data_IF_101103379644
#
_entry.id   IF_101103379644
#
_cell.length_a   1.000
_cell.length_b   1.000
_cell.length_c   1.000
_cell.angle_alpha   90.00
_cell.angle_beta   90.00
_cell.angle_gamma   90.00
#
_symmetry.space_group_name_H-M   'P 1'
#
loop_
_entity.id
_entity.type
_entity.pdbx_description
1 polymer ?
#
# COMPACT_ATOMS: atom_id res chain seq x y z
N UNK A 1 -26.97 -9.49 12.10
CA UNK A 1 -25.85 -8.43 12.53
C UNK A 1 -26.42 -7.31 11.72
N UNK A 2 -26.75 -5.81 11.42
CA UNK A 2 -26.89 -4.80 10.76
C UNK A 2 -25.56 -4.53 10.74
N UNK A 3 -24.65 -4.71 9.36
CA UNK A 3 -24.33 -3.72 9.03
C UNK A 3 -24.20 -1.89 8.62
N UNK A 4 -24.02 -1.47 10.27
CA UNK A 4 -24.60 -0.30 9.87
C UNK A 4 -23.10 0.72 9.94
N UNK A 5 -22.76 0.69 8.73
CA UNK A 5 -21.58 1.34 8.57
C UNK A 5 -21.60 2.66 8.06
N UNK A 6 -20.76 3.34 9.37
CA UNK A 6 -21.09 4.90 9.41
C UNK A 6 -20.72 5.67 8.19
N UNK A 7 -21.82 6.32 7.97
CA UNK A 7 -21.30 7.12 6.02
C UNK A 7 -19.92 7.58 6.43
N UNK A 8 -19.76 8.18 7.04
CA UNK A 8 -18.28 8.82 7.17
C UNK A 8 -17.50 7.95 6.71
N UNK A 9 -17.02 6.63 7.79
CA UNK A 9 -16.34 5.55 7.44
C UNK A 9 -16.30 5.10 6.28
N UNK A 10 -17.18 4.90 5.42
CA UNK A 10 -17.57 4.78 3.82
C UNK A 10 -16.92 5.79 2.80
N UNK A 11 -17.47 6.81 3.21
CA UNK A 11 -16.73 8.07 2.06
C UNK A 11 -14.96 8.10 2.59
N UNK A 12 -14.71 7.79 4.06
CA UNK A 12 -13.00 7.96 4.10
C UNK A 12 -12.19 7.06 3.43
N UNK A 13 -13.07 5.88 3.44
CA UNK A 13 -12.50 4.48 2.64
C UNK A 13 -12.82 4.80 1.29
N UNK A 14 -13.43 5.27 0.63
CA UNK A 14 -13.54 5.76 -0.78
C UNK A 14 -12.17 7.05 -1.02
N UNK A 15 -12.39 7.67 -0.07
CA UNK A 15 -11.32 8.79 -0.25
C UNK A 15 -10.02 8.02 -0.13
N UNK A 16 -9.75 7.45 0.54
CA UNK A 16 -8.53 6.38 0.71
C UNK A 16 -8.07 6.20 -0.69
N UNK A 17 -8.91 4.47 -1.24
CA UNK A 17 -8.85 4.53 -2.16
C UNK A 17 -8.64 4.99 -3.54
N UNK A 18 -9.24 6.44 -3.43
CA UNK A 18 -9.25 7.19 -5.01
C UNK A 18 -7.80 7.98 -4.74
N UNK A 19 -7.27 8.48 -3.47
CA UNK A 19 -6.03 8.90 -3.01
C UNK A 19 -5.20 7.75 -3.20
N UNK A 20 -5.31 6.58 -3.10
CA UNK A 20 -4.00 5.25 -3.47
C UNK A 20 -3.93 5.03 -4.94
N UNK A 21 -5.08 4.87 -5.68
CA UNK A 21 -5.16 4.80 -7.26
C UNK A 21 -4.36 6.03 -8.43
N UNK A 22 -4.75 7.24 -8.11
CA UNK A 22 -4.29 8.30 -8.02
C UNK A 22 -2.79 8.15 -7.62
N UNK A 23 -2.34 8.19 -6.58
CA UNK A 23 -0.89 8.04 -5.98
C UNK A 23 0.18 6.93 -6.84
N UNK A 24 -0.74 5.90 -7.12
CA UNK A 24 -0.21 4.94 -7.92
C UNK A 24 0.33 5.32 -9.66
N UNK A 25 -0.84 5.90 -10.01
CA UNK A 25 -0.31 6.71 -11.63
C UNK A 25 0.85 7.63 -11.06
N UNK A 26 0.67 8.31 -10.40
CA UNK A 26 1.77 9.45 -10.54
C UNK A 26 2.99 9.05 -10.34
N UNK A 27 2.84 8.25 -9.17
CA UNK A 27 4.55 7.44 -9.22
C UNK A 27 4.74 6.70 -10.22
N UNK A 28 3.94 6.44 -11.38
CA UNK A 28 4.52 5.67 -12.44
C UNK A 28 4.71 6.58 -13.68
N UNK A 29 3.80 7.73 -13.49
CA UNK A 29 4.72 9.02 -14.06
C UNK A 29 5.69 9.26 -13.79
N UNK A 30 5.91 10.12 -12.34
CA UNK A 30 7.45 10.52 -11.83
C UNK A 30 8.30 9.27 -12.37
N UNK A 31 8.21 8.21 -11.92
CA UNK A 31 9.49 7.37 -12.82
C UNK A 31 9.96 6.85 -13.84
N UNK A 32 8.94 7.09 -14.65
CA UNK A 32 9.32 6.85 -16.08
C UNK A 32 9.79 8.57 -16.48
N UNK A 33 9.32 9.83 -16.09
CA UNK A 33 10.28 10.75 -16.26
C UNK A 33 11.54 10.68 -15.99
N UNK A 34 11.86 10.39 -15.05
CA UNK A 34 12.90 10.10 -14.00
C UNK A 34 13.90 9.12 -14.96
N UNK A 35 13.45 8.28 -15.18
CA UNK A 35 13.91 7.50 -15.90
C UNK A 35 14.76 7.85 -17.87
N UNK A 36 13.68 8.09 -18.37
CA UNK A 36 13.99 9.43 -19.54
C UNK A 36 15.22 10.33 -19.44
N UNK A 37 14.99 10.79 -18.13
CA UNK A 37 16.38 11.54 -17.49
C UNK A 37 17.74 11.07 -17.29
N UNK A 38 17.95 9.65 -17.11
CA UNK A 38 19.01 8.89 -16.80
C UNK A 38 19.72 8.70 -17.60
N UNK A 39 21.24 9.26 -17.61
CA UNK A 39 21.89 9.18 -18.78
C UNK A 39 22.47 7.49 -19.59
N UNK A 40 22.19 7.21 -20.24
CA UNK A 40 22.79 6.03 -21.01
C UNK A 40 23.66 5.17 -20.89
N UNK A 41 24.69 6.20 -19.92
CA UNK A 41 26.23 5.36 -19.44
C UNK A 41 25.77 5.26 -18.07
N UNK A 42 24.76 5.66 -17.76
CA UNK A 42 24.20 5.16 -16.33
C UNK A 42 24.47 3.25 -15.53
N UNK A 43 24.73 3.64 -14.55
CA UNK A 43 24.69 1.70 -14.49
C UNK A 43 23.30 1.30 -14.25
N UNK A 44 22.74 0.40 -14.56
CA UNK A 44 21.71 -0.32 -14.87
C UNK A 44 20.74 -0.66 -13.09
N UNK A 45 21.67 -0.27 -12.42
CA UNK A 45 21.30 -0.17 -10.86
C UNK A 45 20.17 0.99 -10.56
N UNK A 46 20.42 1.90 -11.16
CA UNK A 46 19.69 3.55 -11.05
C UNK A 46 18.58 3.83 -11.67
N UNK A 47 18.46 3.03 -12.69
CA UNK A 47 16.77 2.62 -13.00
C UNK A 47 16.04 1.66 -12.08
N UNK A 48 16.77 0.30 -11.30
CA UNK A 48 16.33 -0.50 -10.84
C UNK A 48 15.80 0.16 -9.05
N UNK A 49 16.64 1.47 -9.04
CA UNK A 49 16.78 2.31 -7.22
C UNK A 49 14.96 3.05 -7.21
N UNK A 50 14.91 3.40 -9.17
CA UNK A 50 13.74 4.34 -8.98
C UNK A 50 12.37 3.97 -7.90
N UNK A 51 11.87 2.73 -8.17
CA UNK A 51 10.59 2.75 -6.68
C UNK A 51 11.23 3.28 -5.42
N UNK A 52 12.53 2.38 -4.90
CA UNK A 52 12.49 3.29 -3.53
C UNK A 52 12.95 4.37 -3.23
N UNK A 53 13.36 5.12 -4.42
CA UNK A 53 13.36 6.68 -4.19
C UNK A 53 12.15 7.08 -4.30
N UNK A 54 10.99 6.86 -5.12
CA UNK A 54 9.52 7.25 -5.38
C UNK A 54 8.93 6.51 -4.03
N UNK A 55 9.30 5.45 -3.65
CA UNK A 55 8.41 5.30 -1.93
C UNK A 55 9.34 5.82 -1.23
N UNK A 56 10.46 6.61 -0.80
CA UNK A 56 11.17 7.38 0.00
C UNK A 56 10.48 8.65 -0.15
N UNK A 57 10.31 9.39 -0.60
CA UNK A 57 9.85 10.38 -1.45
C UNK A 57 8.03 10.44 -0.51
N UNK A 58 7.28 9.56 -1.23
CA UNK A 58 5.98 9.27 -0.57
C UNK A 58 6.30 9.09 0.58
N UNK A 59 6.78 8.43 1.83
CA UNK A 59 6.74 8.35 3.02
C UNK A 59 7.37 9.68 3.90
N UNK A 60 7.98 10.65 3.13
CA UNK A 60 8.61 11.67 3.69
C UNK A 60 7.16 12.99 3.49
N UNK A 61 6.55 12.73 2.63
CA UNK A 61 5.17 13.51 2.18
C UNK A 61 4.33 12.96 3.08
N UNK A 62 3.96 12.10 3.32
CA UNK A 62 2.88 11.22 4.31
C UNK A 62 3.09 11.64 5.67
N UNK A 63 4.08 11.91 6.17
CA UNK A 63 5.38 11.91 7.18
C UNK A 63 5.11 13.41 7.47
N UNK A 64 4.94 14.22 6.32
CA UNK A 64 4.67 15.82 6.98
C UNK A 64 3.39 15.80 7.17
N UNK A 65 2.28 15.36 6.40
CA UNK A 65 0.93 15.04 6.15
C UNK A 65 0.30 14.54 7.31
N UNK A 66 0.48 13.35 8.00
CA UNK A 66 0.41 13.20 9.86
C UNK A 66 0.89 14.01 10.59
N UNK A 67 2.66 14.45 10.36
CA UNK A 67 2.94 15.12 11.46
C UNK A 67 2.23 16.53 11.69
N UNK A 68 1.70 17.09 10.38
CA UNK A 68 0.97 18.20 10.26
C UNK A 68 -0.79 18.30 11.17
N UNK A 69 -1.52 17.18 10.36
CA UNK A 69 -2.79 16.42 11.15
C UNK A 69 -2.93 15.95 12.57
N UNK A 70 -1.68 15.64 12.99
CA UNK A 70 -1.41 15.41 14.40
C UNK A 70 -1.37 17.14 15.67
N UNK A 71 -0.48 17.45 14.68
CA UNK A 71 -0.46 19.03 15.17
C UNK A 71 -1.85 19.91 15.04
N UNK A 72 -2.58 19.62 14.34
CA UNK A 72 -4.22 20.74 14.13
C UNK A 72 -5.12 19.68 14.72
N UNK A 73 -4.70 18.25 15.44
CA UNK A 73 -5.57 17.52 16.38
C UNK A 73 -5.12 17.89 17.81
N UNK A 74 -3.76 18.36 18.36
CA UNK A 74 -3.58 19.14 19.17
C UNK A 74 -3.36 17.51 20.06
N UNK A 75 -2.98 16.29 18.85
CA UNK A 75 -2.12 15.10 19.36
C UNK A 75 -0.65 14.65 19.87
N UNK A 76 -0.07 15.68 19.30
CA UNK A 76 1.43 15.84 19.67
C UNK A 76 2.04 14.84 21.03
N UNK A 77 1.32 15.54 22.43
CA UNK A 77 1.43 14.43 23.57
C UNK A 77 1.58 13.10 23.48
N UNK A 78 0.64 12.38 22.44
CA UNK A 78 0.66 10.85 22.21
C UNK A 78 1.74 10.56 21.58
N UNK A 79 2.14 11.33 20.51
CA UNK A 79 3.04 10.83 19.63
C UNK A 79 4.93 11.05 20.49
N UNK A 80 4.82 12.04 21.89
CA UNK A 80 5.89 12.21 22.41
C UNK A 80 6.13 10.51 23.43
N UNK A 81 4.74 10.33 24.14
CA UNK A 81 4.63 9.00 24.74
C UNK A 81 4.85 7.61 23.43
N UNK A 82 4.30 7.72 22.59
CA UNK A 82 4.71 6.54 21.82
C UNK A 82 6.19 6.15 21.56
N UNK A 83 6.67 7.38 21.37
CA UNK A 83 8.30 7.59 21.02
C UNK A 83 8.85 7.04 21.78
N UNK A 84 8.52 7.05 23.39
CA UNK A 84 9.23 6.36 24.57
C UNK A 84 8.75 4.83 24.88
N UNK A 85 8.49 4.36 24.23
CA UNK A 85 8.16 3.04 24.04
C UNK A 85 9.07 2.19 23.15
N UNK A 86 10.17 1.79 23.78
CA UNK A 86 11.09 1.26 23.25
C UNK A 86 11.06 0.11 22.48
N UNK A 87 10.10 -0.97 23.00
CA UNK A 87 9.33 -2.12 22.57
C UNK A 87 8.50 -1.87 21.67
N UNK A 88 7.16 -1.04 21.50
CA UNK A 88 6.53 -0.53 20.58
C UNK A 88 7.24 -0.05 19.06
N UNK A 89 7.92 0.95 19.94
CA UNK A 89 9.20 1.62 18.13
C UNK A 89 9.96 0.29 17.15
N UNK A 90 10.52 -0.35 17.90
CA UNK A 90 11.69 -1.83 17.69
C UNK A 90 10.24 -2.15 16.79
N UNK A 91 9.03 -2.89 17.17
CA UNK A 91 7.84 -3.96 16.39
C UNK A 91 7.41 -2.69 15.26
N UNK A 92 7.49 -1.47 15.56
CA UNK A 92 7.06 -0.29 14.13
C UNK A 92 8.13 -0.65 13.26
N UNK A 93 9.31 -0.23 13.91
CA UNK A 93 10.55 0.09 13.24
C UNK A 93 10.54 -1.35 11.81
N UNK A 94 10.03 -2.75 12.53
CA UNK A 94 10.23 -4.32 11.97
C UNK A 94 8.99 -4.05 11.05
N UNK A 95 8.17 -3.83 11.12
CA UNK A 95 6.99 -3.11 10.35
C UNK A 95 6.86 -2.23 9.22
N UNK A 96 7.62 -1.28 9.63
CA UNK A 96 7.88 -0.38 8.52
C UNK A 96 8.85 -0.41 7.38
N UNK A 97 9.95 -1.32 7.96
CA UNK A 97 10.94 -2.27 7.00
C UNK A 97 10.14 -3.30 6.55
N UNK A 98 9.61 -3.87 6.67
CA UNK A 98 8.56 -4.96 5.83
C UNK A 98 7.48 -4.66 5.07
N UNK A 99 6.73 -3.62 5.26
CA UNK A 99 5.40 -3.05 5.13
C UNK A 99 5.68 -1.94 3.96
N UNK A 100 6.02 -0.98 4.23
CA UNK A 100 6.53 0.36 3.73
C UNK A 100 7.44 0.29 2.41
N UNK A 101 8.76 -0.13 3.47
CA UNK A 101 10.24 0.13 2.66
C UNK A 101 10.26 -1.02 1.70
N UNK A 102 9.95 -2.24 2.19
CA UNK A 102 9.69 -3.95 0.94
C UNK A 102 8.74 -3.43 -0.37
N UNK A 103 7.55 -3.64 0.58
CA UNK A 103 6.40 -3.87 0.16
C UNK A 103 5.67 -2.87 -1.10
N UNK A 104 5.59 -1.75 -0.30
CA UNK A 104 5.39 -0.63 -1.27
C UNK A 104 6.40 -0.68 -2.62
N UNK A 105 7.65 -0.77 -2.10
CA UNK A 105 8.69 -0.46 -3.36
C UNK A 105 9.04 -1.41 -4.16
N UNK A 106 8.54 -2.62 -3.76
CA UNK A 106 8.52 -3.78 -4.54
C UNK A 106 7.07 -3.95 -5.69
N UNK A 107 5.63 -3.53 -4.83
CA UNK A 107 4.43 -2.96 -5.44
C UNK A 107 4.92 -1.59 -6.74
N UNK A 108 5.58 -0.75 -6.60
CA UNK A 108 6.07 0.34 -7.28
C UNK A 108 7.16 -0.39 -8.38
N UNK A 109 8.27 -1.10 -8.04
CA UNK A 109 8.95 -1.56 -9.20
C UNK A 109 7.94 -2.81 -9.76
N UNK A 110 6.94 -3.84 -9.72
CA UNK A 110 6.05 -4.26 -10.01
C UNK A 110 5.46 -3.07 -11.29
N UNK A 111 4.87 -2.13 -11.05
CA UNK A 111 4.73 -0.79 -11.64
C UNK A 111 5.02 -0.51 -12.74
N UNK A 112 6.57 -0.34 -12.58
CA UNK A 112 7.36 0.30 -13.11
C UNK A 112 7.75 -0.97 -14.55
N UNK A 113 7.85 -1.79 -14.44
CA UNK A 113 7.52 -3.03 -15.48
C UNK A 113 6.81 -3.65 -16.40
N UNK A 114 5.15 -3.28 -15.19
CA UNK A 114 4.11 -3.64 -16.39
C UNK A 114 3.13 -2.28 -16.21
N UNK A 115 2.10 -2.54 -16.96
CA UNK A 115 0.83 -2.14 -16.73
C UNK A 115 0.10 -1.66 -15.40
N UNK A 116 0.01 -0.28 -14.97
CA UNK A 116 -0.59 0.18 -13.86
C UNK A 116 -1.36 -0.27 -13.56
N UNK A 117 -2.76 -0.90 -14.19
CA UNK A 117 -3.81 -1.41 -14.32
C UNK A 117 -3.55 -2.71 -13.97
N UNK A 118 -2.72 -3.69 -14.81
CA UNK A 118 -2.18 -5.06 -14.54
C UNK A 118 -2.05 -5.31 -12.78
N UNK A 119 -0.96 -4.21 -12.90
CA UNK A 119 -0.02 -4.31 -11.37
C UNK A 119 -1.10 -4.28 -10.25
N UNK A 120 -2.06 -3.25 -10.38
CA UNK A 120 -3.07 -2.80 -9.18
C UNK A 120 -4.42 -3.92 -9.08
N UNK A 121 -4.17 -4.63 -9.77
CA UNK A 121 -5.30 -5.78 -10.42
C UNK A 121 -4.92 -7.06 -9.47
N UNK A 122 -3.52 -7.61 -9.28
CA UNK A 122 -2.70 -8.26 -9.12
C UNK A 122 -2.68 -8.28 -7.54
N UNK A 123 -2.17 -6.84 -7.38
CA UNK A 123 -2.28 -6.41 -5.84
C UNK A 123 -3.64 -6.34 -5.50
N UNK A 124 -4.40 -5.65 -5.96
CA UNK A 124 -6.14 -6.46 -5.23
C UNK A 124 -6.67 -7.93 -4.88
N UNK A 125 -5.50 -8.69 -5.15
CA UNK A 125 -5.68 -10.15 -4.68
C UNK A 125 -4.67 -10.28 -3.25
N UNK A 126 -4.48 -9.55 -3.00
CA UNK A 126 -3.66 -9.48 -1.42
C UNK A 126 -4.67 -10.06 -0.48
N UNK A 127 -5.74 -9.52 0.01
CA UNK A 127 -6.63 -9.68 0.98
C UNK A 127 -7.08 -11.22 0.79
N UNK A 128 -6.88 -11.64 -0.86
CA UNK A 128 -7.34 -13.18 -1.07
C UNK A 128 -6.38 -14.07 -0.54
N UNK A 129 -5.40 -13.56 -0.56
CA UNK A 129 -3.55 -14.54 -0.70
C UNK A 129 -3.78 -14.60 1.03
N UNK A 130 -3.87 -13.42 1.72
CA UNK A 130 -3.58 -13.29 3.15
C UNK A 130 -4.97 -14.16 3.68
N UNK A 131 -6.11 -14.90 3.63
CA UNK A 131 -6.98 -15.96 4.03
C UNK A 131 -6.43 -17.01 5.04
N UNK A 132 -5.97 -17.48 3.71
CA UNK A 132 -5.14 -19.24 3.98
C UNK A 132 -4.08 -18.81 4.72
N UNK A 133 -3.16 -18.00 4.71
CA UNK A 133 -2.58 -17.78 5.89
C UNK A 133 -3.12 -17.74 7.39
N UNK A 134 -3.58 -16.76 7.41
CA UNK A 134 -4.31 -16.15 8.74
C UNK A 134 -5.61 -17.34 9.02
N UNK A 135 -6.15 -18.21 8.43
CA UNK A 135 -7.05 -19.11 8.70
C UNK A 135 -6.03 -20.27 9.30
N UNK A 136 -4.92 -20.55 8.42
CA UNK A 136 -3.81 -21.44 9.55
C UNK A 136 -3.08 -21.27 10.63
N UNK A 137 -2.89 -20.24 10.47
CA UNK A 137 -2.24 -19.52 12.01
C UNK A 137 -2.86 -19.12 13.08
N UNK A 138 -4.13 -18.29 13.20
CA UNK A 138 -5.47 -18.60 14.05
C UNK A 138 -6.65 -19.33 14.24
N UNK A 139 -5.85 -20.44 13.80
CA UNK A 139 -7.44 -21.74 13.65
C UNK A 139 -8.79 -21.17 13.47
N UNK A 140 -8.81 -20.06 12.95
CA UNK A 140 -10.20 -19.90 12.80
C UNK A 140 -11.00 -20.16 11.40
N UNK A 141 -12.48 -20.97 11.70
CA UNK A 141 -12.50 -20.88 10.48
C UNK A 141 -13.34 -20.23 9.41
N UNK A 142 -12.92 -20.29 8.11
CA UNK A 142 -13.26 -19.07 6.92
C UNK A 142 -14.87 -19.75 6.91
N UNK A 143 -15.26 -18.05 6.96
CA UNK A 143 -16.67 -18.36 6.48
C UNK A 143 -16.73 -18.33 5.39
N UNK A 144 -18.52 -19.17 4.80
CA UNK A 144 -18.45 -19.34 3.55
C UNK A 144 -18.81 -17.68 2.76
N UNK A 145 -19.11 -16.56 3.35
CA UNK A 145 -19.29 -15.47 3.07
C UNK A 145 -18.02 -15.00 2.68
N UNK A 146 -16.73 -15.02 3.03
CA UNK A 146 -15.55 -14.95 2.79
C UNK A 146 -15.07 -15.47 1.47
N UNK A 147 -15.22 -16.85 1.53
CA UNK A 147 -15.26 -17.74 0.01
C UNK A 147 -16.22 -17.29 -0.85
N UNK A 148 -16.86 -16.39 -0.56
CA UNK A 148 -18.03 -15.82 -1.92
C UNK A 148 -17.05 -14.77 -2.42
N UNK A 149 -17.24 -13.84 -1.36
CA UNK A 149 -15.82 -12.60 -1.62
C UNK A 149 -14.67 -12.95 -2.12
N UNK A 150 -13.92 -13.92 -1.76
CA UNK A 150 -12.39 -14.70 -2.29
C UNK A 150 -12.96 -14.84 -4.37
N UNK A 151 -14.00 -15.75 -4.28
CA UNK A 151 -14.61 -16.31 -5.52
C UNK A 151 -14.89 -14.92 -6.72
N UNK A 152 -15.65 -13.78 -5.77
CA UNK A 152 -15.88 -13.01 -7.29
C UNK A 152 -14.95 -12.34 -7.61
N UNK A 153 -14.02 -11.94 -6.03
CA UNK A 153 -12.34 -11.09 -6.63
C UNK A 153 -11.76 -11.95 -7.75
N UNK A 154 -11.98 -13.40 -7.54
CA UNK A 154 -11.00 -14.08 -8.58
C UNK A 154 -11.11 -13.98 -10.00
N UNK A 155 -12.74 -14.13 -10.06
CA UNK A 155 -13.32 -14.10 -11.56
C UNK A 155 -13.72 -12.61 -12.07
N UNK A 156 -13.64 -11.81 -10.74
CA UNK A 156 -13.43 -10.24 -11.67
C UNK A 156 -12.01 -10.12 -12.19
N UNK A 157 -10.83 -9.83 -11.27
CA UNK A 157 -9.58 -10.42 -12.01
C UNK A 157 -9.24 -11.14 -13.02
N UNK A 158 -9.93 -12.30 -13.29
CA UNK A 158 -9.65 -13.09 -14.18
C UNK A 158 -10.30 -12.32 -15.64
N UNK A 159 -11.76 -11.61 -15.62
CA UNK A 159 -12.13 -11.25 -16.49
C UNK A 159 -11.43 -10.24 -16.84
N UNK A 160 -10.44 -9.15 -16.02
CA UNK A 160 -9.77 -8.29 -16.89
C UNK A 160 -8.64 -8.54 -17.30
N UNK A 161 -8.52 -9.82 -17.14
CA UNK A 161 -7.02 -10.48 -18.21
C UNK A 161 -7.51 -11.09 -19.79
N UNK A 162 -9.15 -11.61 -19.50
CA UNK A 162 -9.55 -12.09 -20.71
C UNK A 162 -10.08 -10.93 -21.82
N UNK A 163 -9.86 -9.67 -21.37
CA UNK A 163 -10.37 -8.83 -21.97
C UNK A 163 -9.43 -8.00 -22.88
#
# INVERSE_FOLDING_TARGET
MKLSLPLKGVLLGLGAGAGQGVGLVLSKIGMQHYEAAVPADAPELMGTMLPFASTMIRALIGCAGFLTLMALQKDLPRLKAAIHDRKGLAFVAILTLFGPALGVSLSLMAVQYTDAGIASTLMALTPVLIILPYAILYKQKVRLKEIIGVTVSMVGVAMFFLM
#
